data_IF_080644127195
#
_entry.id   IF_080644127195
#
_cell.length_a   1.000
_cell.length_b   1.000
_cell.length_c   1.000
_cell.angle_alpha   90.00
_cell.angle_beta   90.00
_cell.angle_gamma   90.00
#
_symmetry.space_group_name_H-M   'P 1'
#
loop_
_entity.id
_entity.type
_entity.pdbx_description
1 polymer ?
#
# COMPACT_ATOMS: atom_id res chain seq x y z
N UNK A 1 11.73 -9.86 18.96
CA UNK A 1 12.02 -9.41 17.67
C UNK A 1 10.78 -9.32 17.27
N UNK A 2 10.67 -8.19 16.68
CA UNK A 2 9.50 -7.11 16.27
C UNK A 2 8.65 -7.80 15.57
N UNK A 3 9.06 -8.24 14.66
CA UNK A 3 8.28 -8.95 13.25
C UNK A 3 7.48 -10.09 13.59
N UNK A 4 7.46 -10.96 14.44
CA UNK A 4 6.00 -12.09 14.47
C UNK A 4 5.49 -11.24 15.64
N UNK A 5 5.99 -10.75 16.41
CA UNK A 5 5.01 -9.79 17.15
C UNK A 5 3.83 -9.00 16.51
N UNK A 6 4.93 -8.23 15.40
CA UNK A 6 3.61 -7.35 14.76
C UNK A 6 2.84 -7.86 13.63
N UNK A 7 3.41 -9.17 13.26
CA UNK A 7 2.56 -10.47 12.17
C UNK A 7 1.45 -10.75 13.09
N UNK A 8 1.57 -11.35 13.69
CA UNK A 8 0.32 -11.82 14.80
C UNK A 8 -1.01 -10.62 15.04
N UNK A 9 -0.13 -9.28 15.10
CA UNK A 9 -1.47 -8.34 15.11
C UNK A 9 -2.36 -8.29 14.36
N UNK A 10 -1.22 -8.10 13.54
CA UNK A 10 -2.12 -8.11 11.59
C UNK A 10 -3.07 -9.32 11.63
N UNK A 11 -2.90 -10.38 11.95
CA UNK A 11 -3.84 -11.19 12.06
C UNK A 11 -5.48 -11.33 12.61
N UNK A 12 -5.15 -10.28 13.18
CA UNK A 12 -6.63 -9.61 14.15
C UNK A 12 -7.12 -8.37 13.43
N UNK A 13 -6.40 -7.70 12.19
CA UNK A 13 -6.52 -6.44 11.77
C UNK A 13 -8.31 -6.81 10.69
N UNK A 14 -9.09 -6.42 10.05
CA UNK A 14 -10.07 -6.45 9.28
C UNK A 14 -9.80 -5.66 7.92
N UNK A 15 -8.78 -5.14 7.58
CA UNK A 15 -8.04 -4.62 6.51
C UNK A 15 -6.40 -4.33 6.62
N UNK A 16 -5.81 -4.41 5.64
CA UNK A 16 -4.40 -4.36 5.11
C UNK A 16 -3.88 -2.86 4.32
N UNK A 17 -3.03 -2.53 5.00
CA UNK A 17 -2.58 -1.01 4.19
C UNK A 17 -1.01 -1.20 4.08
N UNK A 18 -0.86 -0.80 2.38
CA UNK A 18 0.72 -1.01 2.06
C UNK A 18 0.68 0.61 1.76
N UNK A 19 1.89 0.68 2.85
CA UNK A 19 2.29 1.67 2.15
C UNK A 19 3.83 1.47 1.23
N UNK A 20 4.05 2.59 0.39
CA UNK A 20 4.57 2.19 -1.12
C UNK A 20 5.60 3.86 -0.74
N UNK A 21 6.43 3.67 -0.75
CA UNK A 21 7.76 4.90 -0.96
C UNK A 21 7.34 5.20 -2.49
N UNK A 22 7.00 5.59 -3.06
CA UNK A 22 6.86 5.89 -4.71
C UNK A 22 7.57 6.65 -5.15
N UNK A 23 8.18 7.56 -4.62
CA UNK A 23 9.50 8.35 -4.96
C UNK A 23 10.83 7.60 -5.14
N UNK A 24 10.87 6.19 -4.79
CA UNK A 24 12.35 5.37 -5.05
C UNK A 24 12.86 6.08 -4.44
N UNK A 25 12.93 6.16 -2.98
CA UNK A 25 14.23 6.68 -1.99
C UNK A 25 14.96 5.75 -2.08
N UNK A 26 16.02 5.85 -2.01
CA UNK A 26 16.87 4.51 -1.94
C UNK A 26 17.55 3.78 -3.17
N UNK A 27 16.43 4.40 -4.38
CA UNK A 27 16.94 3.28 -6.03
C UNK A 27 16.32 2.13 -5.50
N UNK A 28 14.96 2.51 -4.81
CA UNK A 28 14.03 1.42 -4.99
C UNK A 28 12.96 1.19 -5.88
N UNK A 29 12.44 0.15 -6.57
CA UNK A 29 11.17 0.32 -7.73
C UNK A 29 9.79 0.13 -6.70
N UNK A 30 9.21 1.11 -6.74
CA UNK A 30 7.65 0.83 -5.94
C UNK A 30 6.94 -0.14 -6.40
N UNK A 31 7.23 -0.74 -7.46
CA UNK A 31 6.27 -1.91 -8.64
C UNK A 31 6.86 -3.10 -7.28
N UNK A 32 8.55 -2.84 -7.82
CA UNK A 32 9.30 -4.39 -6.85
C UNK A 32 9.09 -4.57 -5.42
N UNK A 33 8.80 -3.47 -4.69
CA UNK A 33 8.53 -3.37 -3.56
C UNK A 33 7.29 -3.76 -3.29
N UNK A 34 6.16 -3.05 -3.83
CA UNK A 34 4.80 -3.94 -3.50
C UNK A 34 4.89 -5.29 -4.05
N UNK A 35 5.35 -6.08 -4.90
CA UNK A 35 5.81 -7.09 -5.25
C UNK A 35 5.96 -8.15 -3.78
N UNK A 36 7.38 -7.82 -3.86
CA UNK A 36 8.13 -8.31 -2.18
C UNK A 36 7.24 -7.96 -0.90
N UNK A 37 6.16 -7.11 -0.46
CA UNK A 37 5.45 -7.08 0.18
C UNK A 37 4.27 -8.24 0.21
N UNK A 38 3.93 -8.30 -0.91
CA UNK A 38 2.87 -9.45 -1.27
C UNK A 38 3.12 -10.53 -0.79
N UNK A 39 4.46 -10.98 -1.53
CA UNK A 39 4.89 -12.27 -1.24
C UNK A 39 5.11 -12.80 -0.02
N UNK A 40 5.73 -11.38 0.94
CA UNK A 40 5.91 -12.13 2.23
C UNK A 40 5.26 -12.19 3.23
N UNK A 41 4.01 -11.72 2.91
CA UNK A 41 2.25 -12.01 3.54
C UNK A 41 1.72 -12.91 2.93
N UNK A 42 1.86 -13.34 1.69
CA UNK A 42 1.73 -14.90 1.19
C UNK A 42 2.18 -16.03 2.26
N UNK A 43 3.59 -15.47 2.50
CA UNK A 43 4.01 -16.79 2.66
C UNK A 43 3.72 -16.87 4.62
N UNK A 44 3.02 -15.69 5.03
CA UNK A 44 2.89 -15.64 6.59
C UNK A 44 1.62 -16.28 6.33
N UNK A 45 1.42 -17.38 7.63
CA UNK A 45 0.17 -17.17 8.28
C UNK A 45 -0.41 -18.92 7.41
N UNK A 46 -1.71 -18.43 7.07
CA UNK A 46 -2.13 -19.90 5.91
C UNK A 46 -2.89 -19.50 4.61
N UNK A 47 -2.29 -17.82 4.14
CA UNK A 47 -2.58 -16.90 3.28
C UNK A 47 -4.51 -16.38 2.79
N UNK A 48 -4.92 -16.37 4.11
CA UNK A 48 -6.22 -15.71 4.50
C UNK A 48 -5.71 -14.12 4.51
N UNK A 49 -4.57 -13.56 5.06
CA UNK A 49 -4.45 -12.17 5.43
C UNK A 49 -4.33 -11.60 3.67
N UNK A 50 -4.11 -11.84 2.34
CA UNK A 50 -4.39 -11.74 1.24
C UNK A 50 -5.98 -11.48 0.85
N UNK A 51 -6.75 -12.42 1.01
CA UNK A 51 -7.98 -12.50 0.83
C UNK A 51 -8.90 -11.39 1.77
N UNK A 52 -7.93 -10.28 2.82
CA UNK A 52 -8.38 -9.26 3.42
C UNK A 52 -8.79 -8.18 2.62
N UNK A 53 -9.64 -6.96 2.85
CA UNK A 53 -10.08 -5.56 2.18
C UNK A 53 -8.32 -5.15 2.35
N UNK A 54 -7.93 -4.17 1.42
CA UNK A 54 -6.75 -4.22 1.34
C UNK A 54 -6.65 -2.25 0.50
N UNK A 55 -5.99 -2.02 1.45
CA UNK A 55 -5.03 -0.24 0.61
C UNK A 55 -3.96 -0.35 0.01
N UNK A 56 -3.56 0.68 -1.00
CA UNK A 56 -2.53 1.01 -1.50
C UNK A 56 -2.03 2.19 -0.81
N UNK A 57 -1.35 3.02 -0.76
CA UNK A 57 -0.91 4.33 -0.16
C UNK A 57 0.18 5.16 -0.57
N UNK A 58 0.37 5.40 -1.57
CA UNK A 58 1.23 5.74 -2.19
C UNK A 58 1.95 7.30 -1.13
N UNK A 59 2.98 7.03 -0.58
CA UNK A 59 3.79 7.33 0.13
C UNK A 59 5.01 8.51 -0.54
N UNK A 60 5.39 9.64 -0.09
CA UNK A 60 6.38 10.83 -0.16
C UNK A 60 6.14 11.44 -1.77
N UNK A 61 4.46 11.44 -2.17
CA UNK A 61 4.14 11.74 -3.54
C UNK A 61 4.43 13.56 -3.76
N UNK A 62 4.89 14.22 -2.94
CA UNK A 62 5.88 15.48 -2.83
C UNK A 62 7.42 15.74 -3.08
N UNK A 63 8.14 14.24 -3.87
CA UNK A 63 9.08 14.36 -3.99
C UNK A 63 8.55 13.78 -5.43
N UNK A 64 7.55 13.50 -6.16
CA UNK A 64 7.24 13.08 -7.60
C UNK A 64 6.96 14.42 -8.02
N UNK A 65 7.01 15.03 -9.56
CA UNK A 65 6.54 16.08 -10.13
C UNK A 65 5.22 15.59 -10.26
N UNK A 66 4.23 16.69 -9.73
CA UNK A 66 3.03 16.70 -10.36
C UNK A 66 2.75 16.52 -11.41
N UNK A 67 2.86 16.72 -12.78
CA UNK A 67 2.72 16.19 -14.19
C UNK A 67 2.32 14.31 -14.02
N UNK A 68 4.11 13.77 -13.71
CA UNK A 68 4.13 12.27 -13.63
C UNK A 68 2.96 11.71 -12.37
N UNK A 69 2.86 12.28 -11.16
CA UNK A 69 2.12 11.88 -10.26
C UNK A 69 0.46 10.75 -10.89
N UNK A 70 -0.11 11.34 -11.83
CA UNK A 70 -1.17 10.77 -12.27
C UNK A 70 -0.85 9.46 -13.10
N UNK A 71 0.20 9.30 -13.86
CA UNK A 71 0.85 7.93 -14.39
C UNK A 71 1.05 6.89 -13.84
N UNK A 72 2.35 7.27 -12.62
CA UNK A 72 2.77 6.68 -11.41
C UNK A 72 1.88 5.94 -10.80
N UNK A 73 0.51 6.83 -10.47
CA UNK A 73 -0.46 5.87 -9.65
C UNK A 73 -1.37 4.88 -10.47
N UNK A 74 -1.60 5.32 -11.58
CA UNK A 74 -2.11 4.45 -12.44
C UNK A 74 -1.13 2.81 -13.18
N UNK A 75 0.05 3.40 -13.35
CA UNK A 75 0.41 1.99 -13.20
C UNK A 75 0.99 1.06 -11.88
N UNK A 76 1.36 1.79 -10.89
CA UNK A 76 1.12 1.29 -9.34
C UNK A 76 -0.38 0.82 -9.14
N UNK A 77 -1.36 1.27 -9.59
CA UNK A 77 -2.46 0.35 -9.66
C UNK A 77 -2.65 -0.75 -10.45
N UNK A 78 -2.52 -1.00 -11.76
CA UNK A 78 -2.07 -1.81 -12.46
C UNK A 78 -1.12 -2.97 -11.58
N UNK A 79 -0.24 -2.74 -11.56
CA UNK A 79 0.41 -3.64 -10.29
C UNK A 79 -0.15 -4.65 -9.20
N UNK A 80 -0.87 -3.66 -8.45
CA UNK A 80 -1.82 -4.11 -7.33
C UNK A 80 -3.13 -5.13 -7.87
N UNK A 81 -3.47 -4.60 -9.01
CA UNK A 81 -4.54 -5.00 -9.86
C UNK A 81 -3.83 -6.97 -10.32
N UNK A 82 -2.54 -6.33 -11.03
CA UNK A 82 -2.10 -8.17 -10.89
C UNK A 82 -1.89 -8.84 -10.24
N UNK A 83 -1.89 -8.66 -8.92
CA UNK A 83 -1.30 -8.96 -7.98
C UNK A 83 -2.39 -9.64 -6.70
N UNK A 84 -3.71 -9.31 -8.00
CA UNK A 84 -5.18 -9.72 -6.42
C UNK A 84 -5.11 -9.01 -5.75
N UNK A 85 -4.93 -8.02 -5.55
CA UNK A 85 -5.76 -6.71 -4.29
C UNK A 85 -7.05 -6.32 -4.83
N UNK A 86 -7.85 -7.01 -4.40
CA UNK A 86 -9.25 -6.96 -5.25
C UNK A 86 -10.39 -6.14 -4.61
N UNK A 87 -10.13 -5.64 -3.36
CA UNK A 87 -11.28 -4.22 -2.80
C UNK A 87 -9.75 -2.62 -2.61
N UNK A 88 -10.05 -2.15 -3.33
CA UNK A 88 -9.06 -1.29 -2.84
C UNK A 88 -9.59 0.29 -3.01
N UNK A 89 -9.12 0.84 -2.09
CA UNK A 89 -9.44 2.85 -2.46
C UNK A 89 -8.25 3.49 -3.10
N UNK A 90 -8.13 4.13 -3.86
CA UNK A 90 -7.01 5.29 -4.10
C UNK A 90 -6.98 6.27 -2.99
N UNK A 91 -5.87 5.96 -2.24
CA UNK A 91 -5.63 7.19 -1.26
C UNK A 91 -4.66 7.65 -1.75
N UNK A 92 -4.88 8.93 -2.60
CA UNK A 92 -4.02 9.77 -3.20
C UNK A 92 -3.03 9.99 -2.26
N UNK A 93 -1.60 9.56 -1.89
CA UNK A 93 -0.82 10.81 -1.73
C UNK A 93 -0.51 11.50 -0.42
N UNK A 94 0.05 10.44 0.82
CA UNK A 94 0.41 11.11 1.97
C UNK A 94 2.05 11.90 1.72
N UNK A 95 2.32 13.03 1.66
CA UNK A 95 3.06 13.54 2.17
C UNK A 95 4.22 12.85 3.26
N UNK A 96 4.96 13.26 3.35
CA UNK A 96 6.06 12.46 4.07
C UNK A 96 6.36 13.48 5.61
N UNK A 97 5.32 14.67 5.34
CA UNK A 97 5.37 15.77 6.55
C UNK A 97 3.39 15.60 6.70
N UNK A 98 2.94 14.94 7.03
CA UNK A 98 1.57 15.28 7.94
C UNK A 98 0.62 15.99 7.10
N UNK A 99 0.44 15.81 5.76
CA UNK A 99 -0.91 16.15 5.03
C UNK A 99 -1.83 14.83 5.08
N UNK A 100 -3.17 14.54 5.84
CA UNK A 100 -3.79 13.70 6.12
C UNK A 100 -4.87 13.90 4.25
N UNK A 101 -4.07 14.18 3.07
CA UNK A 101 -5.07 14.78 2.06
C UNK A 101 -4.83 12.97 1.84
N UNK A 102 -6.85 12.42 0.94
CA UNK A 102 -6.66 11.37 0.28
C UNK A 102 -7.10 10.33 1.20
N UNK A 103 -6.87 10.65 2.88
CA UNK A 103 -7.09 9.47 3.69
C UNK A 103 -8.57 9.67 4.27
N UNK A 104 -9.67 10.75 3.31
CA UNK A 104 -10.81 11.12 4.14
C UNK A 104 -11.79 10.19 3.28
N UNK A 105 -11.61 9.76 2.37
CA UNK A 105 -12.20 8.99 1.48
C UNK A 105 -12.10 7.39 1.87
N UNK A 106 -11.08 7.29 2.55
CA UNK A 106 -10.89 5.47 3.49
C UNK A 106 -11.66 4.98 5.00
N UNK A 107 -11.84 6.48 5.48
CA UNK A 107 -12.96 6.08 6.70
C UNK A 107 -14.22 5.64 6.16
N UNK A 108 -14.57 6.25 5.44
CA UNK A 108 -16.28 5.76 5.06
C UNK A 108 -16.56 4.38 4.21
N UNK A 109 -14.85 3.77 3.55
CA UNK A 109 -15.20 2.42 2.76
C UNK A 109 -14.87 1.31 4.11
N UNK A 110 -14.29 1.21 5.15
CA UNK A 110 -13.30 0.19 6.40
C UNK A 110 -14.79 0.79 7.21
N UNK A 111 -15.81 0.83 7.28
CA UNK A 111 -16.83 0.69 8.44
C UNK A 111 -17.64 -0.88 8.38
#
# INVERSE_FOLDING_TARGET
GKGIDFLRHIERTKALCYMLDVAGTEGRDPHEDLRVLVEELAAYGDGTLLERDALVVANKVDLIEPERLPDLLASIQETADSLGIERWSPVAGVSAGVSGEGLAGFSKDIR
#
